data_IF_707184857454
#
_entry.id   IF_707184857454
#
_cell.length_a   1.000
_cell.length_b   1.000
_cell.length_c   1.000
_cell.angle_alpha   90.00
_cell.angle_beta   90.00
_cell.angle_gamma   90.00
#
_symmetry.space_group_name_H-M   'P 1'
#
loop_
_entity.id
_entity.type
_entity.pdbx_description
1 polymer ?
#
# COMPACT_ATOMS: atom_id res chain seq x y z
N UNK A 1 5.10 14.38 -12.05
CA UNK A 1 3.73 14.50 -11.18
C UNK A 1 3.83 12.77 -10.91
N UNK A 2 3.43 13.12 -9.72
CA UNK A 2 3.16 11.29 -8.94
C UNK A 2 1.89 11.16 -9.59
N UNK A 3 2.22 10.13 -10.19
CA UNK A 3 0.77 8.98 -10.72
C UNK A 3 0.14 8.65 -9.66
N UNK A 4 -1.34 9.43 -9.37
CA UNK A 4 -1.86 8.89 -8.82
C UNK A 4 -2.67 7.02 -8.67
N UNK A 5 -2.43 6.50 -7.60
CA UNK A 5 -2.76 4.37 -7.99
C UNK A 5 -4.01 4.58 -8.55
N UNK A 6 -4.98 5.17 -8.65
CA UNK A 6 -5.97 5.14 -9.06
C UNK A 6 -6.11 5.19 -10.93
N UNK A 7 -4.93 6.17 -11.33
CA UNK A 7 -4.75 6.12 -12.88
C UNK A 7 -4.42 4.92 -13.55
N UNK A 8 -3.85 4.03 -12.76
CA UNK A 8 -3.39 2.44 -12.89
C UNK A 8 -4.28 1.44 -12.85
N UNK A 9 -5.42 1.78 -12.19
CA UNK A 9 -6.80 0.90 -11.84
C UNK A 9 -8.14 1.03 -12.91
N UNK A 10 -7.63 1.48 -13.86
CA UNK A 10 -8.53 1.52 -15.03
C UNK A 10 -8.06 0.16 -15.86
N UNK A 11 -9.08 -0.48 -15.62
CA UNK A 11 -9.00 -2.04 -16.78
C UNK A 11 -8.99 -1.29 -18.13
N UNK A 12 -8.27 -0.79 -18.72
CA UNK A 12 -8.03 -0.85 -20.66
C UNK A 12 -6.37 -1.49 -20.52
N UNK A 13 -6.58 -2.61 -21.13
CA UNK A 13 -5.63 -3.23 -21.73
C UNK A 13 -4.96 -2.51 -22.95
N UNK A 14 -3.94 -1.96 -22.75
CA UNK A 14 -3.33 -1.29 -23.70
C UNK A 14 -3.05 -0.15 -23.02
N UNK A 15 -3.77 0.89 -22.26
CA UNK A 15 -3.27 2.39 -21.37
C UNK A 15 -2.09 2.01 -20.30
N UNK A 16 -2.51 1.01 -19.80
CA UNK A 16 -1.54 0.45 -18.60
C UNK A 16 -0.39 0.41 -19.11
N UNK A 17 -0.17 -0.02 -20.11
CA UNK A 17 1.23 -0.66 -21.25
C UNK A 17 1.58 0.30 -21.26
N UNK A 18 1.18 1.57 -21.88
CA UNK A 18 1.52 2.51 -22.57
C UNK A 18 2.16 3.65 -21.73
N UNK A 19 1.76 3.52 -20.43
CA UNK A 19 1.97 4.04 -19.09
C UNK A 19 3.34 3.81 -18.60
N UNK A 20 3.49 2.17 -18.67
CA UNK A 20 4.89 1.68 -18.38
C UNK A 20 5.82 2.28 -19.52
N UNK A 21 5.66 1.83 -20.82
CA UNK A 21 6.60 2.60 -21.48
C UNK A 21 7.07 3.61 -21.45
N UNK A 22 6.36 4.59 -21.60
CA UNK A 22 6.42 6.07 -21.17
C UNK A 22 7.49 6.09 -19.85
N UNK A 23 6.83 5.58 -18.87
CA UNK A 23 8.02 5.86 -17.49
C UNK A 23 9.64 5.09 -17.66
N UNK A 24 9.19 3.95 -18.22
CA UNK A 24 10.50 3.27 -18.66
C UNK A 24 11.68 4.54 -19.53
N UNK A 25 10.69 4.66 -20.70
CA UNK A 25 11.40 5.95 -21.75
C UNK A 25 12.01 7.24 -20.69
N UNK A 26 11.22 7.15 -19.99
CA UNK A 26 11.27 8.91 -19.00
C UNK A 26 12.62 8.37 -18.16
N UNK A 27 12.75 7.21 -17.31
CA UNK A 27 13.35 6.94 -16.57
C UNK A 27 14.93 6.85 -17.34
N UNK A 28 14.98 6.31 -18.62
CA UNK A 28 16.02 5.86 -19.61
C UNK A 28 16.85 7.44 -19.49
N UNK A 29 15.71 8.40 -20.59
CA UNK A 29 16.61 10.05 -20.01
C UNK A 29 17.03 10.52 -18.94
N UNK A 30 16.61 9.71 -18.05
CA UNK A 30 17.51 10.97 -16.64
C UNK A 30 17.81 9.31 -15.39
N UNK A 31 18.93 8.95 -16.00
CA UNK A 31 19.62 7.95 -15.36
C UNK A 31 20.36 8.27 -14.29
N UNK A 32 20.58 9.85 -13.34
CA UNK A 32 20.70 10.02 -12.06
C UNK A 32 20.06 10.17 -11.37
N UNK A 33 19.09 10.03 -11.79
CA UNK A 33 17.53 9.99 -10.54
C UNK A 33 17.08 8.75 -10.27
N UNK A 34 16.55 8.32 -9.08
CA UNK A 34 16.09 6.79 -9.10
C UNK A 34 14.33 7.34 -9.43
N UNK A 35 13.71 6.55 -10.02
CA UNK A 35 12.90 6.60 -10.37
C UNK A 35 11.73 5.47 -9.29
N UNK A 36 10.56 5.99 -8.85
CA UNK A 36 9.78 4.99 -8.12
C UNK A 36 8.66 4.91 -8.73
N UNK A 37 8.22 3.73 -9.16
CA UNK A 37 6.33 3.07 -9.21
C UNK A 37 5.82 2.34 -8.12
N UNK A 38 4.59 2.67 -7.75
CA UNK A 38 3.96 2.14 -6.66
C UNK A 38 2.73 1.71 -7.51
N UNK A 39 2.62 0.30 -7.82
CA UNK A 39 1.18 -0.37 -8.11
C UNK A 39 0.38 -0.99 -7.35
N UNK A 40 -0.97 -0.32 -6.54
CA UNK A 40 -1.79 -0.80 -5.50
C UNK A 40 -2.35 -2.15 -6.16
N UNK A 41 -3.36 -2.68 -5.09
CA UNK A 41 -4.26 -3.44 -5.97
C UNK A 41 -3.33 -4.75 -6.68
N UNK A 42 -2.32 -4.93 -6.93
CA UNK A 42 -1.61 -5.68 -8.49
C UNK A 42 -1.68 -7.05 -8.31
N UNK A 43 -3.14 -7.61 -7.60
CA UNK A 43 -3.80 -8.83 -7.54
C UNK A 43 -5.09 -8.67 -8.97
N UNK A 44 -5.19 -7.53 -9.18
CA UNK A 44 -6.41 -7.25 -10.23
C UNK A 44 -5.52 -7.36 -11.57
N UNK A 45 -4.51 -7.48 -11.62
CA UNK A 45 -3.81 -7.41 -13.18
C UNK A 45 -3.00 -8.75 -13.52
N UNK A 46 -2.46 -9.26 -11.87
CA UNK A 46 -1.87 -10.44 -11.91
C UNK A 46 -2.87 -11.73 -11.41
N UNK A 47 -3.81 -11.83 -11.90
CA UNK A 47 -4.78 -12.78 -10.59
C UNK A 47 -4.31 -14.55 -10.86
N UNK A 48 -4.45 -15.29 -10.40
CA UNK A 48 -4.37 -17.24 -10.56
C UNK A 48 -4.88 -17.01 -11.61
N UNK A 49 -4.12 -17.92 -12.57
CA UNK A 49 -4.56 -18.73 -14.20
C UNK A 49 -5.40 -20.10 -13.24
N UNK A 50 -7.49 -19.24 -13.24
CA UNK A 50 -8.03 -20.71 -13.15
C UNK A 50 -8.49 -21.68 -14.61
N UNK A 51 -8.30 -22.73 -14.31
CA UNK A 51 -8.66 -23.55 -15.82
C UNK A 51 -9.93 -23.81 -16.60
N UNK A 52 -10.68 -22.64 -15.95
CA UNK A 52 -11.92 -22.04 -17.15
C UNK A 52 -11.90 -20.99 -17.58
N UNK A 53 -10.96 -20.04 -17.19
CA UNK A 53 -10.58 -18.74 -17.53
C UNK A 53 -10.50 -18.42 -19.37
N UNK A 54 -11.54 -17.46 -19.86
CA UNK A 54 -11.54 -17.22 -21.15
C UNK A 54 -10.05 -16.47 -20.99
N UNK A 55 -9.36 -16.98 -22.83
CA UNK A 55 -8.47 -16.24 -23.24
C UNK A 55 -8.15 -15.04 -23.00
N UNK A 56 -8.89 -13.79 -23.14
CA UNK A 56 -8.58 -13.02 -22.26
C UNK A 56 -7.52 -12.43 -21.45
N UNK A 57 -8.08 -13.13 -20.34
CA UNK A 57 -7.03 -12.97 -19.25
C UNK A 57 -5.47 -13.52 -19.03
N UNK A 58 -5.44 -14.80 -19.85
CA UNK A 58 -3.94 -15.48 -19.72
C UNK A 58 -3.16 -14.29 -20.58
N UNK A 59 -3.84 -13.39 -21.78
CA UNK A 59 -2.86 -12.68 -22.53
C UNK A 59 -2.14 -11.35 -21.42
N UNK A 60 -2.97 -10.59 -20.80
CA UNK A 60 -3.07 -9.45 -19.76
C UNK A 60 -1.79 -9.97 -18.54
N UNK A 61 -2.11 -11.04 -18.19
CA UNK A 61 -0.36 -11.67 -17.37
C UNK A 61 0.80 -11.41 -18.06
N UNK A 62 0.85 -12.58 -19.37
CA UNK A 62 1.65 -12.38 -19.86
C UNK A 62 2.25 -11.15 -20.44
N UNK A 63 1.78 -10.35 -20.95
CA UNK A 63 2.51 -8.61 -21.04
C UNK A 63 2.30 -7.86 -19.87
N UNK A 64 1.85 -8.36 -18.68
CA UNK A 64 3.15 -7.66 -17.80
C UNK A 64 4.23 -8.40 -17.18
N UNK A 65 4.31 -9.45 -17.33
CA UNK A 65 5.49 -10.31 -17.20
C UNK A 65 6.33 -9.66 -17.81
N UNK A 66 5.82 -9.81 -19.59
CA UNK A 66 7.32 -8.61 -20.44
C UNK A 66 7.51 -7.53 -20.00
N UNK A 67 6.92 -6.59 -19.34
CA UNK A 67 6.78 -5.57 -19.21
C UNK A 67 7.82 -5.28 -17.52
N UNK A 68 7.84 -5.93 -16.75
CA UNK A 68 8.32 -6.40 -15.62
C UNK A 68 9.73 -6.78 -15.84
N UNK A 69 9.74 -7.80 -17.46
CA UNK A 69 11.67 -8.21 -17.53
C UNK A 69 12.63 -6.86 -18.13
N UNK A 70 11.46 -6.01 -19.41
CA UNK A 70 12.18 -4.85 -19.60
C UNK A 70 12.46 -3.73 -18.68
N UNK A 71 11.83 -3.64 -17.64
CA UNK A 71 11.66 -2.84 -16.11
C UNK A 71 13.07 -2.97 -15.60
N UNK A 72 13.60 -4.39 -15.74
CA UNK A 72 14.83 -5.02 -15.17
C UNK A 72 16.06 -4.58 -15.39
N UNK A 73 16.01 -4.45 -16.86
CA UNK A 73 17.43 -3.75 -17.64
C UNK A 73 17.22 -1.98 -17.23
N UNK A 74 16.57 -1.31 -16.09
CA UNK A 74 16.57 -0.01 -16.33
C UNK A 74 16.82 0.18 -14.66
N UNK A 75 18.67 0.85 -14.18
CA UNK A 75 18.99 0.65 -13.21
C UNK A 75 18.78 1.19 -12.22
N UNK A 76 17.84 2.29 -12.36
CA UNK A 76 17.03 3.41 -11.87
C UNK A 76 16.00 3.51 -11.58
N UNK A 77 15.01 2.43 -11.98
CA UNK A 77 13.56 1.99 -11.62
C UNK A 77 13.46 1.38 -10.80
N UNK A 78 12.60 1.43 -9.74
CA UNK A 78 11.92 1.07 -8.64
C UNK A 78 10.89 0.88 -8.69
N UNK A 79 10.13 -0.94 -8.98
CA UNK A 79 8.52 -0.85 -8.57
C UNK A 79 8.58 -1.19 -7.49
N UNK A 80 7.22 -1.21 -6.61
CA UNK A 80 6.53 -1.42 -5.35
C UNK A 80 5.42 -2.07 -5.80
N UNK A 81 5.17 -3.23 -5.68
CA UNK A 81 3.58 -3.74 -5.96
C UNK A 81 2.88 -3.79 -4.46
N UNK A 82 1.15 -3.61 -4.22
CA UNK A 82 0.51 -3.83 -3.16
C UNK A 82 -0.15 -4.74 -3.24
N UNK A 83 -0.34 -5.86 -2.47
CA UNK A 83 -2.06 -6.62 -2.72
C UNK A 83 -2.19 -6.91 -1.11
N UNK A 84 -3.75 -6.98 -1.04
CA UNK A 84 -4.11 -7.89 0.06
C UNK A 84 -4.15 -9.37 -0.27
N UNK A 85 -4.28 -9.74 -1.40
CA UNK A 85 -4.91 -10.90 -1.65
C UNK A 85 -3.63 -11.84 -2.34
N UNK A 86 -2.35 -11.81 -1.80
CA UNK A 86 -0.92 -12.78 -2.45
C UNK A 86 -1.67 -14.33 -2.55
N UNK A 87 -2.48 -14.97 -2.34
CA UNK A 87 -2.86 -16.53 -2.38
C UNK A 87 -3.21 -16.36 -3.79
N UNK A 88 -4.36 -15.37 -4.04
CA UNK A 88 -5.03 -15.29 -5.37
C UNK A 88 -4.14 -14.63 -6.18
N UNK A 89 -2.95 -14.69 -6.53
CA UNK A 89 -1.92 -14.26 -7.02
C UNK A 89 -1.56 -14.85 -8.09
N UNK A 90 -0.86 -14.76 -9.36
CA UNK A 90 -0.10 -15.99 -10.39
C UNK A 90 1.25 -16.25 -9.92
N UNK A 91 1.68 -17.35 -9.81
CA UNK A 91 2.69 -17.63 -9.68
C UNK A 91 3.99 -17.32 -9.96
N UNK A 92 3.94 -17.09 -11.54
CA UNK A 92 5.02 -16.58 -12.16
C UNK A 92 5.42 -15.79 -12.03
N UNK A 93 4.34 -14.89 -11.98
CA UNK A 93 4.12 -12.88 -11.38
C UNK A 93 5.00 -12.72 -9.98
N UNK A 94 4.99 -13.86 -8.92
CA UNK A 94 5.24 -13.65 -7.91
C UNK A 94 6.66 -14.35 -7.76
N UNK A 95 7.27 -15.23 -8.46
CA UNK A 95 8.01 -15.33 -9.04
C UNK A 95 9.54 -14.29 -9.51
N UNK A 96 8.91 -13.77 -10.67
CA UNK A 96 9.88 -12.35 -11.18
C UNK A 96 9.88 -11.10 -10.09
N UNK A 97 9.27 -10.97 -9.01
CA UNK A 97 9.53 -10.06 -7.72
C UNK A 97 10.69 -10.13 -7.29
N UNK A 98 11.50 -9.61 -6.89
CA UNK A 98 12.85 -10.02 -5.97
C UNK A 98 12.78 -9.74 -4.92
N UNK A 99 11.83 -9.02 -3.99
CA UNK A 99 11.40 -8.65 -2.36
C UNK A 99 9.80 -8.59 -2.46
N UNK A 100 9.80 -9.55 -1.36
CA UNK A 100 8.48 -9.66 -0.91
C UNK A 100 8.47 -9.38 0.48
N UNK A 101 7.40 -8.46 1.22
CA UNK A 101 7.40 -8.57 2.41
C UNK A 101 6.46 -8.27 3.08
N UNK A 102 5.92 -9.03 4.21
CA UNK A 102 4.75 -8.92 5.05
C UNK A 102 4.16 -8.01 5.14
N UNK A 103 3.58 -7.38 5.98
CA UNK A 103 3.24 -6.14 5.90
C UNK A 103 1.99 -6.33 7.10
N UNK A 104 2.07 -7.01 8.20
CA UNK A 104 1.23 -7.33 9.25
C UNK A 104 0.57 -6.17 9.94
N UNK A 105 -0.30 -6.53 11.42
CA UNK A 105 -0.34 -5.52 12.02
C UNK A 105 0.67 -5.12 12.81
N UNK A 106 0.35 -3.84 13.26
CA UNK A 106 1.11 -3.25 14.14
C UNK A 106 1.51 -4.09 15.70
N UNK A 107 2.65 -3.88 16.49
CA UNK A 107 2.93 -4.62 17.68
C UNK A 107 2.66 -3.61 18.77
N UNK A 108 2.97 -4.64 19.48
CA UNK A 108 2.56 -3.75 20.46
C UNK A 108 3.34 -2.30 20.86
N UNK A 109 4.42 -1.94 20.35
CA UNK A 109 5.00 -1.24 20.35
C UNK A 109 5.39 -0.06 19.56
N UNK A 110 4.75 -0.69 18.30
CA UNK A 110 4.61 -0.05 17.01
C UNK A 110 2.88 1.22 17.24
N UNK A 111 2.25 0.58 17.54
CA UNK A 111 0.86 1.04 18.18
C UNK A 111 1.12 2.13 19.08
N UNK A 112 2.06 1.53 20.35
CA UNK A 112 2.37 2.61 21.39
C UNK A 112 2.98 4.00 20.14
N UNK A 113 3.77 3.67 19.75
CA UNK A 113 4.53 4.55 19.01
C UNK A 113 3.59 5.51 17.87
N UNK A 114 2.62 4.94 17.54
CA UNK A 114 1.51 5.50 16.83
C UNK A 114 0.82 6.37 17.32
N UNK A 115 0.49 5.97 18.59
CA UNK A 115 -0.50 6.90 19.57
C UNK A 115 -0.03 7.99 20.03
N UNK A 116 1.48 7.58 20.28
CA UNK A 116 2.36 8.85 20.69
C UNK A 116 2.65 10.16 19.71
N UNK A 117 2.34 10.11 18.74
CA UNK A 117 3.00 10.96 17.12
C UNK A 117 1.41 11.20 17.65
N UNK A 118 0.10 11.28 18.06
CA UNK A 118 -0.86 12.25 17.18
C UNK A 118 -0.76 13.24 17.96
N UNK A 119 -0.99 13.96 16.10
CA UNK A 119 -0.50 15.52 16.96
C UNK A 119 -2.16 16.26 17.74
N UNK A 120 -1.15 17.49 18.53
CA UNK A 120 -1.96 18.19 19.51
C UNK A 120 -2.61 17.16 20.66
N UNK A 121 -1.98 16.04 20.73
CA UNK A 121 -2.21 15.28 21.84
C UNK A 121 -1.49 14.57 22.31
N UNK A 122 -0.76 15.27 23.78
CA UNK A 122 0.10 14.76 24.92
C UNK A 122 -0.94 13.87 25.53
N UNK A 123 -0.25 12.32 25.38
CA UNK A 123 -1.16 11.63 26.35
C UNK A 123 0.20 11.06 27.47
N UNK A 124 -0.57 11.32 28.46
CA UNK A 124 -0.33 10.61 29.68
C UNK A 124 0.63 9.12 29.57
N UNK A 125 1.56 8.82 30.43
CA UNK A 125 2.35 8.03 30.16
C UNK A 125 1.27 6.42 30.33
N UNK A 126 0.35 6.61 31.62
CA UNK A 126 -0.65 6.00 31.60
C UNK A 126 -1.85 5.66 30.66
N UNK A 127 -2.16 6.77 30.26
CA UNK A 127 -3.40 6.72 29.29
C UNK A 127 -2.75 5.83 27.96
N UNK A 128 -1.50 6.45 27.75
CA UNK A 128 -0.85 5.67 26.11
C UNK A 128 -0.56 3.88 26.52
N UNK A 129 -0.51 3.91 27.57
CA UNK A 129 -0.57 1.74 27.90
C UNK A 129 -1.60 1.95 27.74
N UNK A 130 -3.05 2.40 28.17
CA UNK A 130 -3.83 1.80 28.61
C UNK A 130 -4.67 2.11 26.77
N UNK A 131 -4.52 3.00 25.90
CA UNK A 131 -4.88 3.02 24.84
C UNK A 131 -4.28 1.81 24.28
N UNK A 132 -2.74 1.88 24.34
CA UNK A 132 -1.78 0.49 23.43
C UNK A 132 -2.59 -0.90 23.95
N UNK A 133 -2.96 -1.49 25.09
CA UNK A 133 -3.88 -2.22 25.22
C UNK A 133 -5.30 -2.80 24.33
N UNK A 134 -6.28 -1.12 24.42
CA UNK A 134 -7.17 -1.25 24.30
C UNK A 134 -7.28 -1.48 22.41
N UNK A 135 -6.08 -1.39 21.97
CA UNK A 135 -6.08 -1.34 20.85
C UNK A 135 -5.48 -2.61 19.83
N UNK A 136 -5.19 -3.16 20.80
CA UNK A 136 -4.99 -4.95 20.65
C UNK A 136 -5.69 -5.18 19.28
N UNK A 137 -4.76 -6.43 18.24
CA UNK A 137 -5.37 -6.34 16.96
C UNK A 137 -5.75 -5.28 15.99
N UNK A 138 -5.70 -3.90 16.09
CA UNK A 138 -6.08 -2.50 15.12
C UNK A 138 -4.88 -2.71 14.20
N UNK A 139 -5.60 -2.24 12.99
CA UNK A 139 -4.78 -1.72 12.08
C UNK A 139 -4.18 -0.76 12.07
N UNK A 140 -3.17 -0.38 11.49
CA UNK A 140 -2.61 1.10 11.77
C UNK A 140 -3.77 2.12 11.55
N UNK A 141 -4.55 2.13 10.12
CA UNK A 141 -5.79 2.79 9.95
C UNK A 141 -6.54 2.78 11.56
N UNK A 142 -6.68 1.97 11.89
CA UNK A 142 -7.90 1.48 13.07
C UNK A 142 -7.16 1.99 13.89
N UNK A 143 -6.17 2.63 14.54
CA UNK A 143 -5.55 3.15 15.98
C UNK A 143 -5.39 4.64 15.01
N UNK A 144 -5.04 5.15 14.01
CA UNK A 144 -5.17 6.39 14.02
C UNK A 144 -6.56 7.04 13.95
N UNK A 145 -7.76 6.14 14.38
CA UNK A 145 -9.16 6.87 14.49
C UNK A 145 -9.34 7.11 15.94
N UNK A 146 -8.25 7.12 16.33
CA UNK A 146 -8.31 7.52 17.64
C UNK A 146 -8.09 9.08 18.30
N UNK A 147 -7.42 9.75 17.18
CA UNK A 147 -7.04 10.67 16.33
C UNK A 147 -8.46 11.63 16.14
N UNK A 148 -9.44 10.75 15.14
CA UNK A 148 -10.31 11.31 14.98
C UNK A 148 -11.51 11.28 15.61
N UNK A 149 -11.51 10.50 17.31
CA UNK A 149 -12.15 10.73 18.12
C UNK A 149 -11.79 11.73 18.78
N UNK A 150 -10.89 12.13 19.11
CA UNK A 150 -10.11 13.34 19.82
C UNK A 150 -10.56 14.31 19.21
N UNK A 151 -10.40 14.25 18.01
CA UNK A 151 -10.74 15.80 17.14
C UNK A 151 -12.30 15.99 17.42
N UNK A 152 -12.95 15.24 17.02
CA UNK A 152 -14.40 15.14 17.20
C UNK A 152 -14.53 15.44 19.20
N UNK A 153 -14.03 15.27 19.93
CA UNK A 153 -14.30 15.22 21.19
C UNK A 153 -14.27 16.76 21.15
N UNK A 154 -12.89 17.38 20.54
CA UNK A 154 -12.67 18.67 20.97
C UNK A 154 -13.73 19.36 20.20
N UNK A 155 -14.40 19.10 18.97
CA UNK A 155 -15.14 20.07 18.39
C UNK A 155 -16.55 20.31 19.08
N UNK A 156 -16.93 19.31 19.74
CA UNK A 156 -18.49 19.36 20.50
C UNK A 156 -17.66 19.73 21.82
N UNK A 157 -16.59 20.26 22.24
CA UNK A 157 -16.50 20.53 23.38
C UNK A 157 -16.66 19.55 24.57
N UNK A 158 -16.38 18.14 24.53
CA UNK A 158 -16.68 17.19 25.17
C UNK A 158 -15.38 16.70 26.31
N UNK A 159 -14.49 17.73 26.21
CA UNK A 159 -13.16 17.68 26.71
C UNK A 159 -13.00 17.79 27.98
N UNK A 160 -14.67 18.45 28.80
CA UNK A 160 -14.78 19.10 30.11
C UNK A 160 -15.15 18.26 30.80
N UNK A 161 -15.74 16.89 30.74
CA UNK A 161 -15.80 15.52 31.77
C UNK A 161 -14.46 14.90 31.77
N UNK A 162 -14.18 15.30 32.62
CA UNK A 162 -13.18 15.27 33.86
C UNK A 162 -13.72 13.21 34.22
N UNK A 163 -13.30 11.73 33.93
CA UNK A 163 -13.77 10.64 34.75
C UNK A 163 -13.06 10.72 36.05
N UNK A 164 -13.84 11.56 36.78
CA UNK A 164 -14.06 10.88 38.39
C UNK A 164 -14.51 9.50 38.02
N UNK A 165 -13.57 8.56 38.25
CA UNK A 165 -13.91 7.25 38.58
C UNK A 165 -12.77 6.32 38.93
#
# INVERSE_FOLDING_TARGET
>A
PPLAAGELNRPLVGESERIIIALCTRCNRIPYTQCCVSIDEIDSLAPKRDEDSSEGKVDKISVLLSLIEGIKDIPNLMIFCATNRLHMMDEAFLRRMSGKFFVGRPSSEARRNILSQIPDWVLEADMLERLTIATTNFSGAAVGYVYHFKRYMRNYGLEKHRVEM
#
